data_IF_644454058887
#
_entry.id   IF_644454058887
#
_cell.length_a   1.000
_cell.length_b   1.000
_cell.length_c   1.000
_cell.angle_alpha   90.00
_cell.angle_beta   90.00
_cell.angle_gamma   90.00
#
_symmetry.space_group_name_H-M   'P 1'
#
loop_
_entity.id
_entity.type
_entity.pdbx_description
1 polymer ?
#
# COMPACT_ATOMS: atom_id res chain seq x y z
N UNK A 1 -30.25 24.01 -23.60
CA UNK A 1 -30.03 22.69 -22.76
C UNK A 1 -28.79 21.96 -23.38
N UNK A 2 -28.88 21.24 -24.59
CA UNK A 2 -27.67 20.34 -24.81
C UNK A 2 -26.62 20.86 -24.76
N UNK A 3 -26.67 21.96 -25.29
CA UNK A 3 -24.97 22.94 -25.72
C UNK A 3 -24.12 23.13 -24.45
N UNK A 4 -24.73 23.24 -22.84
CA UNK A 4 -24.46 23.61 -21.53
C UNK A 4 -24.18 21.97 -21.12
N UNK A 5 -24.45 20.88 -21.29
CA UNK A 5 -23.83 19.69 -21.15
C UNK A 5 -23.04 19.45 -21.31
N UNK A 6 -22.87 19.27 -22.84
CA UNK A 6 -21.66 19.16 -23.85
C UNK A 6 -20.41 20.30 -23.49
N UNK A 7 -20.60 21.50 -23.39
CA UNK A 7 -19.27 22.12 -22.72
C UNK A 7 -18.96 21.68 -21.26
N UNK A 8 -19.99 20.90 -20.27
CA UNK A 8 -19.85 20.45 -19.05
C UNK A 8 -18.48 19.50 -19.20
N UNK A 9 -18.66 18.20 -20.33
CA UNK A 9 -18.04 17.04 -20.11
C UNK A 9 -16.79 17.42 -21.07
N UNK A 10 -16.96 18.05 -21.66
CA UNK A 10 -15.59 19.25 -22.80
C UNK A 10 -14.96 19.54 -21.41
N UNK A 11 -15.39 20.18 -20.71
CA UNK A 11 -14.37 20.98 -19.85
C UNK A 11 -13.70 20.14 -18.48
N UNK A 12 -14.61 19.22 -18.37
CA UNK A 12 -13.76 18.10 -17.17
C UNK A 12 -12.88 17.46 -17.69
N UNK A 13 -13.22 16.89 -19.25
CA UNK A 13 -12.02 16.18 -20.12
C UNK A 13 -10.69 17.30 -20.29
N UNK A 14 -11.17 18.14 -20.42
CA UNK A 14 -9.78 19.26 -20.26
C UNK A 14 -8.88 19.34 -18.96
N UNK A 15 -9.78 19.11 -17.79
CA UNK A 15 -9.33 19.07 -16.44
C UNK A 15 -8.52 17.91 -15.82
N UNK A 16 -8.23 16.68 -16.58
CA UNK A 16 -7.07 15.61 -16.96
C UNK A 16 -6.37 16.28 -16.55
N UNK A 17 -5.52 16.11 -15.25
CA UNK A 17 -4.21 16.61 -15.24
C UNK A 17 -3.23 15.67 -15.72
N UNK A 18 -1.93 16.67 -15.81
CA UNK A 18 -0.92 15.55 -16.30
C UNK A 18 -0.91 14.02 -15.68
N UNK A 19 -0.68 13.12 -15.83
CA UNK A 19 0.00 11.98 -15.43
C UNK A 19 1.76 12.36 -15.08
N UNK A 20 1.70 12.80 -13.44
CA UNK A 20 3.35 13.06 -13.24
C UNK A 20 3.53 11.80 -12.32
N UNK A 21 4.12 11.15 -12.45
CA UNK A 21 4.92 9.95 -12.88
C UNK A 21 5.78 10.51 -11.74
N UNK A 22 6.48 8.99 -10.35
CA UNK A 22 7.25 9.11 -9.80
C UNK A 22 8.89 8.96 -10.50
N UNK A 23 9.74 9.50 -9.97
CA UNK A 23 11.13 10.30 -10.69
C UNK A 23 12.06 10.19 -9.52
N UNK A 24 13.10 9.87 -10.23
CA UNK A 24 14.63 9.37 -9.51
C UNK A 24 14.32 10.97 -8.36
N UNK A 25 15.17 10.75 -7.12
CA UNK A 25 15.33 11.75 -6.15
C UNK A 25 14.10 11.88 -5.28
N UNK A 26 12.86 11.55 -5.54
CA UNK A 26 11.73 11.50 -4.85
C UNK A 26 11.50 11.08 -3.08
N UNK A 27 10.98 11.87 -2.39
CA UNK A 27 10.34 10.99 -1.16
C UNK A 27 9.05 10.67 -1.45
N UNK A 28 8.51 9.47 -1.05
CA UNK A 28 7.18 9.62 -0.39
C UNK A 28 6.66 8.98 0.30
N UNK A 29 5.37 9.79 1.16
CA UNK A 29 4.83 9.15 2.45
C UNK A 29 3.77 8.66 2.12
N UNK A 30 3.33 7.30 2.77
CA UNK A 30 2.23 6.97 2.28
C UNK A 30 1.51 6.38 3.59
N UNK A 31 0.28 6.65 4.15
CA UNK A 31 -0.35 6.01 5.28
C UNK A 31 -1.58 5.46 4.90
N UNK A 32 -2.02 3.81 5.57
CA UNK A 32 -2.74 3.37 5.60
C UNK A 32 -3.02 1.83 6.39
N UNK A 33 -3.94 1.37 5.80
CA UNK A 33 -4.33 -0.37 6.73
C UNK A 33 -3.24 -1.35 5.66
N UNK A 34 -2.63 -1.80 6.92
CA UNK A 34 -1.58 -3.19 6.51
C UNK A 34 -1.98 -4.13 7.44
N UNK A 35 -2.04 -4.84 6.47
CA UNK A 35 -2.71 -6.62 6.75
C UNK A 35 -1.71 -7.47 6.59
N UNK A 36 -2.11 -8.35 7.89
CA UNK A 36 -0.67 -9.48 8.14
C UNK A 36 -2.22 -10.37 7.99
N UNK A 37 -1.47 -11.34 6.79
CA UNK A 37 -2.06 -12.98 6.59
C UNK A 37 -1.29 -13.66 7.23
N UNK A 38 -1.14 -14.36 8.31
CA UNK A 38 -0.73 -15.00 8.84
C UNK A 38 -0.74 -17.06 7.89
N UNK A 39 0.23 -17.14 7.70
CA UNK A 39 0.40 -18.69 7.15
C UNK A 39 0.61 -19.58 8.45
N UNK A 40 0.07 -20.15 8.88
CA UNK A 40 0.30 -21.02 10.20
C UNK A 40 0.13 -22.47 9.84
N UNK A 41 1.42 -22.13 9.10
CA UNK A 41 1.39 -24.04 9.72
C UNK A 41 2.94 -24.31 10.39
N UNK A 42 2.96 -24.96 11.05
CA UNK A 42 3.53 -25.50 12.38
C UNK A 42 4.74 -26.96 11.70
N UNK A 43 5.97 -26.60 12.03
CA UNK A 43 6.81 -27.71 11.77
C UNK A 43 7.39 -28.07 13.18
N UNK A 44 7.28 -29.21 13.86
CA UNK A 44 7.28 -29.34 14.97
C UNK A 44 8.21 -30.32 15.19
N UNK A 45 9.82 -30.07 16.28
CA UNK A 45 10.77 -30.96 15.71
C UNK A 45 10.94 -31.68 17.22
N UNK A 46 10.14 -31.66 17.83
CA UNK A 46 9.89 -32.71 18.67
C UNK A 46 9.24 -33.64 19.45
N UNK A 47 8.76 -34.54 19.79
CA UNK A 47 8.58 -35.58 20.16
C UNK A 47 6.96 -35.64 20.31
N UNK A 48 6.32 -34.53 20.50
CA UNK A 48 5.29 -33.57 20.80
C UNK A 48 4.84 -33.24 19.55
N UNK A 49 3.75 -33.14 18.75
CA UNK A 49 3.26 -32.02 18.07
C UNK A 49 2.20 -31.04 18.92
N UNK A 50 3.02 -29.53 18.28
CA UNK A 50 2.19 -28.26 18.29
C UNK A 50 1.83 -27.62 17.68
N UNK A 51 0.67 -27.48 17.48
CA UNK A 51 -0.02 -26.81 16.47
C UNK A 51 -0.35 -24.97 17.25
N UNK A 52 0.51 -24.15 16.36
CA UNK A 52 0.81 -22.84 16.51
C UNK A 52 -0.26 -22.00 15.95
N UNK A 53 -1.24 -21.43 16.04
CA UNK A 53 -2.23 -21.04 15.58
C UNK A 53 -1.98 -19.05 15.35
N UNK A 54 -1.82 -18.86 14.53
CA UNK A 54 -1.15 -17.70 14.78
C UNK A 54 -2.83 -16.38 13.63
N UNK A 55 -3.48 -15.65 14.63
CA UNK A 55 -4.33 -14.95 13.90
C UNK A 55 -4.17 -13.83 12.90
N UNK A 56 -5.18 -13.42 11.95
CA UNK A 56 -4.55 -12.15 11.11
C UNK A 56 -4.81 -10.89 12.21
N UNK A 57 -4.29 -10.08 11.20
CA UNK A 57 -4.26 -8.75 12.23
C UNK A 57 -4.28 -8.04 10.99
N UNK A 58 -5.14 -6.25 11.31
CA UNK A 58 -4.58 -5.10 10.67
C UNK A 58 -4.51 -4.43 10.98
N UNK A 59 -3.36 -3.32 10.93
CA UNK A 59 -3.20 -2.22 11.57
C UNK A 59 -2.58 -0.85 11.03
N UNK A 60 -2.70 -0.11 12.00
CA UNK A 60 -2.46 1.25 11.05
C UNK A 60 -0.38 1.34 9.99
N UNK A 61 -0.48 1.74 9.19
CA UNK A 61 0.78 1.57 8.56
C UNK A 61 1.19 2.96 8.24
N UNK A 62 2.50 3.37 7.98
CA UNK A 62 3.36 4.07 7.02
C UNK A 62 4.20 3.70 6.45
N UNK A 63 5.03 4.52 5.19
CA UNK A 63 5.51 4.06 4.58
C UNK A 63 6.57 5.54 3.80
N UNK A 64 7.93 5.17 4.07
CA UNK A 64 8.36 6.39 3.56
C UNK A 64 9.45 5.45 2.56
N UNK A 65 9.16 5.93 1.20
CA UNK A 65 9.98 5.88 0.02
C UNK A 65 10.95 6.63 -0.29
N UNK A 66 12.25 6.45 -1.05
CA UNK A 66 13.23 6.90 -1.95
C UNK A 66 13.42 6.36 -3.18
N UNK A 67 12.68 7.38 -4.34
CA UNK A 67 13.02 6.42 -5.94
C UNK A 67 14.35 7.05 -6.07
N UNK A 68 15.82 6.08 -6.49
CA UNK A 68 16.56 5.91 -6.88
C UNK A 68 17.15 6.14 -8.01
N UNK A 69 15.60 6.07 -9.00
CA UNK A 69 15.72 6.03 -10.47
C UNK A 69 14.22 5.88 -10.83
N UNK A 70 13.70 6.31 -11.89
CA UNK A 70 12.28 6.86 -11.95
C UNK A 70 11.36 5.68 -11.85
N UNK A 71 11.67 4.23 -11.59
CA UNK A 71 11.03 3.26 -11.39
C UNK A 71 11.02 2.34 -10.42
N UNK A 72 11.93 2.61 -9.75
CA UNK A 72 13.21 1.80 -8.59
C UNK A 72 13.06 2.62 -7.55
N UNK A 73 12.79 2.01 -6.45
CA UNK A 73 12.49 2.50 -4.94
C UNK A 73 12.87 1.81 -3.73
N UNK A 74 13.49 2.59 -2.64
CA UNK A 74 13.70 1.28 -1.61
C UNK A 74 12.35 2.12 -0.25
N UNK A 75 11.53 1.22 0.15
CA UNK A 75 10.42 1.66 1.01
C UNK A 75 11.19 0.69 2.64
N UNK A 76 11.01 1.72 3.18
CA UNK A 76 10.68 0.99 4.78
C UNK A 76 9.21 1.26 5.32
N UNK A 77 8.65 0.21 5.61
CA UNK A 77 7.64 0.34 6.23
C UNK A 77 7.46 -0.07 7.61
N UNK A 78 6.38 0.90 8.52
CA UNK A 78 6.33 1.24 10.16
C UNK A 78 4.85 0.56 10.32
N UNK A 79 4.38 0.15 11.19
CA UNK A 79 3.50 -0.08 11.45
C UNK A 79 2.65 -0.33 13.10
N UNK A 80 1.92 0.16 13.49
CA UNK A 80 1.64 -0.03 14.62
C UNK A 80 1.29 -1.88 15.40
N UNK A 81 1.76 -2.31 16.60
CA UNK A 81 1.92 -3.17 16.68
C UNK A 81 1.15 -4.45 16.69
N UNK A 82 1.34 -5.24 16.02
CA UNK A 82 0.48 -6.54 15.62
C UNK A 82 0.31 -7.56 16.93
N UNK A 83 -1.29 -8.07 16.80
CA UNK A 83 -1.69 -9.01 18.30
C UNK A 83 -2.19 -10.08 17.37
N UNK A 84 -1.52 -11.21 18.21
CA UNK A 84 -1.91 -12.69 17.28
C UNK A 84 -2.25 -13.70 18.60
#
# INVERSE_FOLDING_TARGET
>A
MKKSTLAIILGGALLTGTAMAHQAGDVIFRAGAVHVKANSSSDTKTAVDIDLKVKNNTQLGLTATYMLADNVGIELLGATPFSH
#
